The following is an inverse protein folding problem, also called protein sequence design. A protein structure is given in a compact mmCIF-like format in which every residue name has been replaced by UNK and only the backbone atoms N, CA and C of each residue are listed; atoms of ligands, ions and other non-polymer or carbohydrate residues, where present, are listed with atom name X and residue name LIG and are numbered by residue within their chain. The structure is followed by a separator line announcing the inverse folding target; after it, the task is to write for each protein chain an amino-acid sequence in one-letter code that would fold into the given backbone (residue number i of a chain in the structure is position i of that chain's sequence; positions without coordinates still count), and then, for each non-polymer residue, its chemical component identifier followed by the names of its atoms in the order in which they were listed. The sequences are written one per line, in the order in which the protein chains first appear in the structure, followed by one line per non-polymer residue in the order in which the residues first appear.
data_IF_768148334320
#
_entry.id   IF_768148334320
#
_cell.length_a   1.000
_cell.length_b   1.000
_cell.length_c   1.000
_cell.angle_alpha   90.00
_cell.angle_beta   90.00
_cell.angle_gamma   90.00
#
_symmetry.space_group_name_H-M   'P 1'
#
loop_
_entity.id
_entity.type
_entity.pdbx_description
1 polymer ?
#
# COMPACT_ATOMS: atom_id res chain seq x y z
N UNK A 1 21.36 -5.48 9.40
CA UNK A 1 20.39 -4.70 8.63
C UNK A 1 19.79 -4.38 9.37
N UNK A 2 19.61 -2.35 9.50
CA UNK A 2 18.17 -2.49 10.16
C UNK A 2 16.98 -2.86 9.80
N UNK A 3 15.65 -3.34 10.86
CA UNK A 3 14.53 -3.79 10.62
C UNK A 3 13.76 -3.16 9.76
N UNK A 4 14.04 -1.81 9.66
CA UNK A 4 13.49 -1.26 8.71
C UNK A 4 13.59 -1.36 7.33
N UNK A 5 14.88 -1.93 6.83
CA UNK A 5 15.14 -2.04 5.79
C UNK A 5 14.75 -3.74 5.17
N UNK A 6 14.43 -4.48 6.33
CA UNK A 6 13.69 -5.77 6.12
C UNK A 6 12.32 -5.23 5.96
N UNK A 7 11.42 -4.38 6.76
CA UNK A 7 10.04 -3.60 6.90
C UNK A 7 9.35 -3.72 5.55
N UNK A 8 10.43 -2.61 4.74
CA UNK A 8 10.31 -2.27 2.81
C UNK A 8 9.71 -3.56 2.42
N UNK A 9 10.62 -4.46 2.27
CA UNK A 9 9.81 -6.23 1.37
C UNK A 9 9.04 -6.17 1.73
N UNK A 10 8.65 -6.81 3.60
CA UNK A 10 7.35 -7.02 4.12
C UNK A 10 6.56 -5.98 3.58
N UNK A 11 6.57 -5.12 3.43
CA UNK A 11 5.56 -4.17 2.72
C UNK A 11 5.07 -4.11 1.59
N UNK A 12 5.59 -4.41 0.67
CA UNK A 12 5.71 -4.23 -1.10
C UNK A 12 5.03 -5.75 -0.97
N UNK A 13 5.54 -7.08 -0.21
CA UNK A 13 4.74 -7.99 -0.43
C UNK A 13 3.58 -8.11 0.21
N UNK A 14 3.53 -7.19 1.42
CA UNK A 14 1.83 -7.12 1.79
C UNK A 14 0.77 -6.13 0.39
N UNK A 15 1.58 -5.35 -0.35
CA UNK A 15 0.78 -4.92 -0.79
C UNK A 15 0.97 -5.45 -2.63
N UNK A 16 1.29 -6.28 -3.26
CA UNK A 16 1.05 -7.34 -4.00
C UNK A 16 -0.22 -8.22 -3.47
N UNK A 17 -0.58 -8.43 -2.36
CA UNK A 17 -2.05 -9.04 -1.68
C UNK A 17 -2.81 -7.92 -2.00
N UNK A 18 -2.91 -6.19 -1.57
CA UNK A 18 -3.54 -5.57 -2.10
C UNK A 18 -4.07 -5.58 -3.74
N UNK A 19 -2.68 -5.08 -4.70
CA UNK A 19 -3.08 -5.19 -6.32
C UNK A 19 -4.10 -6.65 -6.64
N UNK A 20 -3.93 -8.13 -5.84
CA UNK A 20 -4.80 -8.91 -6.07
C UNK A 20 -5.90 -8.58 -5.69
N UNK A 21 -6.31 -8.07 -4.80
CA UNK A 21 -7.57 -7.53 -3.86
C UNK A 21 -8.33 -6.91 -4.44
N UNK A 22 -7.87 -5.87 -5.36
CA UNK A 22 -8.08 -4.68 -6.19
C UNK A 22 -8.36 -5.32 -7.44
N UNK A 23 -7.89 -6.46 -8.03
CA UNK A 23 -8.04 -7.41 -9.57
C UNK A 23 -9.55 -7.75 -9.33
N UNK A 24 -9.57 -8.60 -8.17
CA UNK A 24 -10.33 -9.54 -7.25
C UNK A 24 -12.26 -8.49 -7.47
N UNK A 25 -11.91 -7.27 -7.31
CA UNK A 25 -13.27 -6.34 -7.24
C UNK A 25 -13.70 -5.83 -8.40
N UNK A 26 -12.42 -5.29 -9.08
CA UNK A 26 -12.69 -4.22 -10.43
C UNK A 26 -12.43 -4.79 -11.70
N UNK A 27 -11.67 -6.74 -11.84
CA UNK A 27 -11.08 -6.97 -12.76
C UNK A 27 -11.86 -6.71 -14.39
N UNK A 28 -13.44 -6.20 -13.99
CA UNK A 28 -14.19 -6.05 -15.37
C UNK A 28 -14.10 -4.41 -16.37
N UNK A 29 -13.28 -3.47 -14.94
CA UNK A 29 -13.38 -2.01 -15.36
C UNK A 29 -11.68 -2.29 -15.91
N UNK A 30 -11.03 -2.98 -16.13
CA UNK A 30 -9.29 -2.73 -16.05
C UNK A 30 -9.43 -4.36 -17.25
N UNK A 31 -10.44 -5.01 -17.79
CA UNK A 31 -10.29 -6.29 -18.57
C UNK A 31 -9.53 -5.86 -19.86
N UNK A 32 -9.41 -4.35 -19.93
CA UNK A 32 -8.65 -3.89 -21.17
C UNK A 32 -6.35 -4.13 -21.27
N UNK A 33 -6.60 -4.89 -19.83
CA UNK A 33 -4.71 -5.57 -20.13
C UNK A 33 -4.95 -7.05 -19.80
N UNK A 34 -4.09 -7.83 -19.88
CA UNK A 34 -3.69 -8.96 -19.85
C UNK A 34 -3.60 -9.24 -17.93
N UNK A 35 -5.02 -9.30 -17.48
CA UNK A 35 -5.00 -9.83 -16.16
C UNK A 35 -4.53 -11.02 -15.72
N UNK A 36 -4.23 -11.37 -16.45
CA UNK A 36 -3.52 -13.17 -15.87
C UNK A 36 -1.76 -12.65 -16.02
N UNK A 37 -1.18 -12.06 -17.01
CA UNK A 37 -0.19 -11.72 -17.01
C UNK A 37 0.24 -10.66 -15.85
N UNK A 38 -0.32 -10.13 -15.38
CA UNK A 38 -0.35 -8.86 -15.06
C UNK A 38 -0.17 -9.93 -13.22
N UNK A 39 -1.02 -10.57 -13.11
CA UNK A 39 -1.43 -10.98 -11.64
C UNK A 39 -0.49 -12.42 -11.39
N UNK A 40 0.12 -13.21 -12.47
CA UNK A 40 1.24 -13.86 -12.19
C UNK A 40 2.83 -12.80 -12.26
N UNK A 41 2.89 -11.64 -12.65
CA UNK A 41 3.66 -10.80 -12.44
C UNK A 41 4.08 -10.11 -10.35
N UNK A 42 2.49 -10.20 -10.22
CA UNK A 42 2.40 -9.06 -8.79
C UNK A 42 2.48 -10.67 -7.99
N UNK A 43 2.00 -12.02 -8.24
CA UNK A 43 2.51 -12.90 -7.34
C UNK A 43 3.69 -13.53 -7.32
N UNK A 44 4.66 -13.16 -8.63
CA UNK A 44 6.12 -13.21 -8.42
C UNK A 44 6.68 -12.59 -7.26
N UNK A 45 6.43 -11.12 -7.48
CA UNK A 45 6.82 -9.81 -6.77
C UNK A 45 6.79 -10.31 -5.57
N UNK A 46 5.30 -10.67 -5.43
CA UNK A 46 5.37 -11.04 -3.71
C UNK A 46 6.17 -12.33 -2.79
N UNK A 47 6.29 -13.48 -4.05
CA UNK A 47 7.34 -14.77 -3.37
C UNK A 47 8.89 -14.04 -3.25
N UNK A 48 8.99 -13.19 -4.15
CA UNK A 48 10.66 -12.54 -3.93
C UNK A 48 10.75 -11.73 -3.05
N UNK A 49 9.95 -10.61 -2.93
CA UNK A 49 9.77 -9.99 -1.37
C UNK A 49 9.84 -10.64 0.19
N UNK A 50 8.82 -11.81 0.03
CA UNK A 50 8.50 -12.58 1.26
C UNK A 50 9.92 -13.40 1.19
N UNK A 51 10.58 -14.17 0.48
CA UNK A 51 12.24 -14.69 0.19
C UNK A 51 13.43 -13.87 1.15
N UNK A 52 13.28 -12.77 0.55
CA UNK A 52 14.47 -11.70 0.70
C UNK A 52 14.23 -11.25 1.94
N UNK A 53 13.02 -11.36 2.65
CA UNK A 53 12.62 -11.47 4.40
C UNK A 53 13.18 -12.37 4.93
N UNK A 54 12.39 -13.82 4.32
CA UNK A 54 13.40 -15.02 4.93
C UNK A 54 14.93 -14.73 4.87
N UNK A 55 15.44 -14.67 3.65
CA UNK A 55 16.63 -15.19 3.53
C UNK A 55 17.86 -14.00 4.13
N UNK A 56 16.91 -13.33 4.69
CA UNK A 56 17.97 -11.99 5.65
C UNK A 56 18.08 -12.36 7.40
N UNK A 57 16.42 -12.87 7.50
CA UNK A 57 16.63 -12.70 8.90
C UNK A 57 17.40 -14.38 9.28
N UNK A 58 17.19 -15.00 8.16
CA UNK A 58 17.89 -16.95 8.02
C UNK A 58 18.78 -17.38 7.44
N UNK A 59 20.37 -16.61 7.12
CA UNK A 59 20.85 -16.48 5.96
C UNK A 59 21.59 -18.12 5.76
N UNK A 60 21.74 -18.52 6.48
CA UNK A 60 22.18 -19.80 6.62
C UNK A 60 20.88 -21.38 7.19
N UNK A 61 19.87 -21.04 7.82
CA UNK A 61 18.92 -21.98 8.24
C UNK A 61 18.06 -21.89 7.85
N UNK A 62 17.60 -21.87 6.43
CA UNK A 62 16.56 -22.25 5.51
C UNK A 62 16.00 -23.65 5.51
N UNK A 63 17.19 -24.46 5.31
CA UNK A 63 16.19 -26.20 5.70
C UNK A 63 15.99 -26.21 7.33
N UNK A 64 16.03 -25.61 8.06
CA UNK A 64 15.28 -25.47 9.67
C UNK A 64 14.07 -24.40 9.47
N UNK A 65 13.90 -23.39 8.74
CA UNK A 65 12.20 -22.57 8.29
C UNK A 65 11.69 -23.31 7.77
N UNK A 66 12.08 -24.11 6.14
CA UNK A 66 11.28 -24.59 5.62
C UNK A 66 10.48 -26.00 6.40
N UNK A 67 11.20 -26.15 7.49
CA UNK A 67 9.99 -27.23 8.25
C UNK A 67 8.97 -26.97 8.31
N UNK A 68 8.43 -25.91 8.15
CA UNK A 68 7.19 -25.43 8.15
C UNK A 68 6.88 -25.23 6.79
N UNK A 69 5.26 -25.97 6.05
CA UNK A 69 4.74 -26.18 4.75
C UNK A 69 4.97 -25.01 3.88
N UNK A 70 4.17 -23.99 4.98
CA UNK A 70 3.98 -22.12 4.02
C UNK A 70 4.95 -21.82 3.98
N UNK A 71 6.50 -22.16 4.82
CA UNK A 71 7.00 -21.42 4.54
C UNK A 71 7.80 -22.03 3.47
N UNK A 72 8.46 -23.73 3.35
CA UNK A 72 8.43 -24.39 2.06
C UNK A 72 7.78 -24.29 0.74
N UNK A 73 6.40 -23.64 0.62
CA UNK A 73 5.80 -23.03 -0.24
C UNK A 73 6.20 -21.73 -0.91
N UNK A 74 6.53 -20.71 -0.09
CA UNK A 74 7.19 -19.98 -0.63
C UNK A 74 8.48 -19.51 -1.30
N UNK A 75 9.35 -20.85 -0.33
CA UNK A 75 10.55 -20.62 -1.66
C UNK A 75 10.16 -21.44 -3.31
N UNK A 76 9.36 -22.40 -3.25
CA UNK A 76 8.99 -23.49 -4.10
C UNK A 76 8.67 -22.30 -5.42
N UNK A 77 7.76 -21.79 -5.00
CA UNK A 77 6.99 -20.03 -6.32
C UNK A 77 8.08 -19.83 -6.39
N UNK A 78 8.97 -19.14 -5.82
CA UNK A 78 10.37 -18.04 -5.94
C UNK A 78 11.29 -18.81 -6.67
N UNK A 79 12.01 -19.94 -6.38
CA UNK A 79 13.04 -21.29 -6.96
C UNK A 79 12.18 -21.35 -8.34
N UNK A 80 11.23 -22.31 -8.34
CA UNK A 80 10.49 -22.63 -10.09
C UNK A 80 10.27 -21.74 -10.74
N UNK A 81 9.15 -20.60 -10.40
CA UNK A 81 8.48 -19.69 -11.12
C UNK A 81 9.56 -18.60 -11.47
N UNK A 82 11.08 -18.98 -11.33
CA UNK A 82 11.69 -18.01 -11.74
C UNK A 82 12.13 -17.44 -12.93
N UNK A 83 13.00 -16.25 -13.02
CA UNK A 83 13.13 -16.01 -14.83
C UNK A 83 12.92 -16.74 -15.86
N UNK A 84 13.97 -17.99 -15.71
CA UNK A 84 13.12 -19.14 -16.30
C UNK A 84 12.95 -20.30 -15.87
N UNK A 85 11.89 -19.77 -16.00
CA UNK A 85 10.54 -21.27 -15.58
C UNK A 85 10.93 -22.87 -15.56
N UNK A 86 11.24 -23.13 -14.16
CA UNK A 86 11.93 -24.88 -14.58
C UNK A 86 11.22 -25.69 -15.34
N UNK A 87 10.95 -27.04 -16.32
CA UNK A 87 10.41 -27.88 -17.07
C UNK A 87 9.64 -28.39 -16.28
N UNK A 88 9.68 -28.76 -14.70
CA UNK A 88 8.53 -29.45 -13.65
C UNK A 88 8.12 -28.50 -13.22
N UNK A 89 7.72 -27.29 -13.03
CA UNK A 89 7.11 -26.48 -12.74
C UNK A 89 5.75 -26.06 -12.29
N UNK A 90 4.81 -26.58 -11.52
CA UNK A 90 3.75 -27.15 -11.59
C UNK A 90 2.93 -25.15 -10.72
N UNK A 91 2.63 -24.76 -11.28
CA UNK A 91 1.43 -23.80 -10.56
C UNK A 91 1.42 -23.94 -9.73
N UNK A 92 0.75 -23.66 -8.62
CA UNK A 92 -0.76 -23.95 -7.43
C UNK A 92 -1.87 -22.96 -8.31
N UNK A 93 -2.88 -23.82 -9.01
CA UNK A 93 -3.76 -23.77 -9.47
C UNK A 93 -5.17 -22.79 -8.21
N UNK A 94 -5.90 -21.92 -8.30
CA UNK A 94 -6.68 -21.37 -7.15
C UNK A 94 -7.91 -21.34 -7.91
N UNK A 95 -9.46 -21.32 -7.60
CA UNK A 95 -10.56 -21.41 -7.90
C UNK A 95 -11.32 -19.83 -8.19
N UNK A 96 -10.42 -18.94 -7.50
CA UNK A 96 -10.75 -17.59 -7.54
C UNK A 96 -9.52 -16.89 -7.17
N UNK A 97 -9.71 -15.50 -7.67
CA UNK A 97 -8.42 -14.59 -6.74
C UNK A 97 -8.72 -14.28 -5.53
N UNK A 98 -10.26 -14.71 -4.77
CA UNK A 98 -10.02 -14.42 -3.62
C UNK A 98 -9.51 -15.42 -2.60
N UNK A 99 -9.31 -16.99 -3.59
CA UNK A 99 -8.81 -17.77 -2.30
C UNK A 99 -7.17 -17.34 -2.81
N UNK A 100 -6.87 -17.07 -3.52
CA UNK A 100 -5.27 -16.77 -3.65
C UNK A 100 -4.60 -15.81 -3.11
N UNK A 101 -6.01 -14.89 -2.74
CA UNK A 101 -5.34 -13.28 -2.33
C UNK A 101 -5.50 -14.20 0.09
N UNK A 102 -6.33 -15.12 0.26
CA UNK A 102 -6.19 -15.56 1.54
C UNK A 102 -5.49 -16.47 1.61
N UNK A 103 -4.95 -17.44 1.29
CA UNK A 103 -3.35 -18.30 0.99
C UNK A 103 -2.80 -17.17 1.14
N UNK A 104 -2.33 -16.15 0.21
CA UNK A 104 -1.19 -15.48 0.25
C UNK A 104 -0.77 -14.23 1.54
N UNK A 105 -2.30 -14.08 2.22
CA UNK A 105 -2.52 -13.62 3.53
C UNK A 105 -1.69 -14.75 4.75
N UNK A 106 -2.32 -15.68 4.47
CA UNK A 106 -1.52 -16.78 5.73
C UNK A 106 -0.21 -17.10 5.64
N UNK A 107 0.09 -16.97 4.08
CA UNK A 107 1.81 -16.87 3.79
C UNK A 107 2.06 -15.73 4.44
N UNK A 108 2.30 -14.29 3.97
CA UNK A 108 2.85 -13.00 4.57
C UNK A 108 2.62 -13.40 6.17
N UNK A 109 1.54 -13.47 6.80
CA UNK A 109 1.64 -13.80 8.11
C UNK A 109 2.14 -15.29 9.11
N UNK A 110 2.44 -16.13 8.02
CA UNK A 110 3.58 -16.74 8.43
C UNK A 110 5.36 -16.04 8.66
N UNK A 111 5.32 -15.89 7.68
CA UNK A 111 6.84 -14.23 7.78
C UNK A 111 6.63 -13.70 8.94
N UNK A 112 5.95 -13.12 8.76
CA UNK A 112 5.76 -12.34 10.11
C UNK A 112 5.87 -13.07 11.50
N UNK A 113 5.35 -13.84 11.32
CA UNK A 113 5.37 -14.65 12.78
C UNK A 113 6.80 -15.13 13.08
N UNK A 114 7.50 -15.96 12.07
CA UNK A 114 8.77 -16.27 12.17
C UNK A 114 10.11 -15.55 12.24
N UNK A 115 10.08 -14.22 11.76
CA UNK A 115 10.33 -12.95 11.74
C UNK A 115 10.19 -12.00 12.73
N UNK A 116 9.39 -12.45 13.13
CA UNK A 116 9.06 -11.03 14.42
C UNK A 116 10.17 -10.34 15.21
N UNK A 117 11.55 -11.52 16.00
CA UNK A 117 12.25 -11.19 16.61
C UNK A 117 13.26 -9.72 15.39
N UNK A 118 13.16 -9.76 13.80
CA UNK A 118 13.74 -8.83 13.22
C UNK A 118 13.06 -7.79 12.35
N UNK A 119 11.72 -8.03 12.55
CA UNK A 119 10.73 -7.05 12.00
C UNK A 119 10.72 -6.16 13.40
N UNK A 120 10.44 -4.74 12.61
CA UNK A 120 9.86 -3.70 13.85
C UNK A 120 8.44 -4.58 14.29
N UNK A 121 8.38 -4.26 15.51
CA UNK A 121 6.70 -5.01 16.29
C UNK A 121 5.77 -3.61 16.08
N UNK A 122 5.97 -2.53 15.86
CA UNK A 122 4.93 -1.60 15.02
C UNK A 122 4.21 -1.80 14.11
N UNK A 123 4.63 -2.73 12.82
CA UNK A 123 3.94 -3.31 11.54
C UNK A 123 3.19 -3.93 12.04
N UNK A 124 1.65 -3.17 11.06
CA UNK A 124 0.78 -4.15 10.95
C UNK A 124 0.77 -4.64 9.39
N UNK A 125 -0.28 -5.38 9.39
CA UNK A 125 -1.02 -5.77 7.47
C UNK A 125 -2.15 -5.43 7.46
N UNK A 126 -2.18 -3.95 7.39
CA UNK A 126 -3.54 -3.28 7.04
C UNK A 126 -4.12 -3.51 5.63
N UNK A 127 -4.58 -4.60 5.45
CA UNK A 127 -5.27 -4.74 3.71
C UNK A 127 -5.86 -3.73 3.57
N UNK A 128 -5.72 -3.21 2.31
CA UNK A 128 -6.94 -2.56 1.14
C UNK A 128 -6.50 -3.18 -0.16
N UNK A 129 -7.85 -2.43 -0.54
CA UNK A 129 -7.76 -2.86 -2.43
C UNK A 129 -7.57 -2.18 -2.68
N UNK A 130 -6.32 -1.99 -3.69
CA UNK A 130 -5.94 -0.83 -3.77
C UNK A 130 -4.57 -1.47 -4.57
N UNK A 131 -4.46 -1.08 -5.99
CA UNK A 131 -3.30 -0.30 -6.75
C UNK A 131 -3.26 0.38 -7.26
N UNK A 132 -2.02 1.12 -7.46
CA UNK A 132 -2.08 2.57 -7.56
C UNK A 132 -2.13 2.55 -9.61
N UNK A 133 -1.64 2.08 -10.03
CA UNK A 133 -1.55 1.87 -11.80
C UNK A 133 -3.03 1.32 -12.05
N UNK A 134 -3.48 0.51 -11.62
CA UNK A 134 -4.91 0.07 -12.07
C UNK A 134 -5.55 0.66 -11.27
N UNK A 135 -6.01 1.43 -10.40
CA UNK A 135 -6.84 2.70 -10.04
C UNK A 135 -7.07 3.55 -11.07
N UNK A 136 -5.73 4.10 -11.29
CA UNK A 136 -5.19 5.27 -12.27
C UNK A 136 -6.18 4.21 -13.99
N UNK A 137 -5.87 3.72 -14.54
CA UNK A 137 -6.23 2.94 -15.18
C UNK A 137 -7.92 2.29 -15.30
N UNK A 138 -8.35 1.90 -14.34
CA UNK A 138 -10.21 1.64 -14.05
C UNK A 138 -10.73 3.04 -14.31
N UNK A 139 -10.52 4.42 -13.96
CA UNK A 139 -10.85 5.46 -13.51
C UNK A 139 -10.69 7.01 -15.02
N UNK A 140 -10.09 6.23 -15.64
CA UNK A 140 -9.59 6.54 -16.87
C UNK A 140 -8.77 8.01 -16.34
N UNK A 141 -7.74 8.19 -14.86
CA UNK A 141 -7.16 9.26 -14.40
C UNK A 141 -5.98 9.55 -15.48
N UNK A 142 -5.57 10.82 -16.05
CA UNK A 142 -4.59 11.22 -16.30
C UNK A 142 -3.52 12.02 -15.65
N UNK A 143 -2.51 12.44 -15.78
CA UNK A 143 -1.57 13.52 -14.79
C UNK A 143 -2.57 14.48 -14.41
N UNK A 144 -3.04 15.21 -15.57
CA UNK A 144 -3.67 16.50 -15.00
C UNK A 144 -5.19 16.52 -14.53
N UNK A 145 -5.48 15.35 -14.28
CA UNK A 145 -6.89 15.31 -13.42
C UNK A 145 -6.62 14.67 -12.45
N UNK A 146 -5.37 13.92 -11.71
CA UNK A 146 -4.78 13.77 -10.68
C UNK A 146 -4.20 14.72 -10.04
N UNK A 147 -3.75 15.60 -10.43
CA UNK A 147 -3.36 16.83 -10.17
C UNK A 147 -4.26 18.18 -9.77
N UNK A 148 -5.59 17.95 -10.33
CA UNK A 148 -7.05 18.40 -10.40
C UNK A 148 -6.99 18.35 -8.98
N UNK A 149 -7.46 16.76 -8.92
CA UNK A 149 -7.81 16.15 -7.98
C UNK A 149 -7.25 16.33 -6.76
N UNK A 150 -5.80 16.48 -6.74
CA UNK A 150 -4.64 16.86 -5.72
C UNK A 150 -4.95 18.16 -4.99
N UNK A 151 -5.12 18.87 -6.11
CA UNK A 151 -5.74 20.57 -5.87
C UNK A 151 -7.03 20.51 -4.70
N UNK A 152 -7.74 20.16 -5.64
CA UNK A 152 -9.20 19.94 -4.74
C UNK A 152 -8.61 19.91 -3.29
N UNK A 153 -8.17 18.68 -3.01
CA UNK A 153 -8.29 17.87 -1.73
C UNK A 153 -7.06 19.04 -0.76
N UNK A 154 -6.21 19.34 -1.72
CA UNK A 154 -5.16 20.22 -0.46
C UNK A 154 -4.98 21.56 -1.02
N UNK A 155 -5.89 22.58 -0.77
CA UNK A 155 -6.01 23.62 -1.04
C UNK A 155 -4.85 24.96 -0.51
N UNK A 156 -3.86 25.05 -1.27
CA UNK A 156 -2.28 25.39 -0.78
C UNK A 156 -1.17 24.96 -1.41
N UNK A 157 -1.57 23.47 -2.00
CA UNK A 157 -0.52 22.85 -2.44
C UNK A 157 0.73 23.09 -3.29
N UNK A 158 0.06 24.63 -4.20
CA UNK A 158 0.62 25.18 -4.74
C UNK A 158 0.85 26.59 -4.59
N UNK A 159 0.71 26.62 -3.55
CA UNK A 159 1.12 28.26 -2.87
C UNK A 159 2.43 28.51 -2.63
N UNK A 160 2.70 29.39 -3.49
CA UNK A 160 4.36 29.93 -3.35
C UNK A 160 4.44 30.41 -1.81
N UNK A 161 5.43 30.14 -0.58
CA UNK A 161 5.60 30.97 0.28
C UNK A 161 6.06 32.09 0.19
N UNK A 162 5.84 33.16 1.22
CA UNK A 162 6.41 34.67 0.87
C UNK A 162 8.00 34.40 0.82
N UNK A 163 8.21 35.65 0.28
CA UNK A 163 9.77 36.14 -0.05
C UNK A 163 10.20 36.06 1.36
N UNK A 164 9.97 36.63 2.42
CA UNK A 164 10.53 36.96 3.31
C UNK A 164 10.41 36.06 4.46
N UNK A 165 10.05 34.47 4.11
CA UNK A 165 10.56 33.22 4.67
C UNK A 165 11.87 32.70 3.93
N UNK A 166 12.65 32.39 5.18
CA UNK A 166 14.10 31.62 5.07
C UNK A 166 13.47 30.42 4.80
N UNK A 167 14.21 30.22 3.56
CA UNK A 167 13.78 28.48 3.30
C UNK A 167 15.09 27.72 2.97
N UNK A 168 14.86 26.22 3.14
CA UNK A 168 16.50 25.88 2.98
C UNK A 168 15.57 24.56 1.41
N UNK A 169 16.55 24.46 0.74
CA UNK A 169 16.37 23.26 -0.15
C UNK A 169 17.26 21.64 0.56
N UNK A 170 16.22 20.77 0.73
CA UNK A 170 16.69 19.44 1.54
C UNK A 170 16.42 18.49 -0.09
N UNK A 171 18.05 17.42 -0.37
CA UNK A 171 17.77 16.48 -1.09
C UNK A 171 16.19 15.37 -0.82
N UNK A 172 15.61 15.03 -1.17
CA UNK A 172 14.58 13.86 -0.95
C UNK A 172 14.98 12.56 -1.26
N UNK A 173 14.64 11.71 0.38
CA UNK A 173 15.25 10.17 0.35
C UNK A 173 14.49 9.63 -0.37
N UNK A 174 14.60 9.21 -1.59
CA UNK A 174 13.05 8.35 -2.44
C UNK A 174 13.15 7.17 -2.02
N UNK A 175 14.80 6.34 -2.73
CA UNK A 175 14.62 4.71 -2.57
C UNK A 175 15.09 4.31 -1.04
N UNK A 176 14.71 3.45 -0.27
CA UNK A 176 15.52 3.02 0.40
C UNK A 176 16.99 2.23 0.51
N UNK A 177 17.20 1.92 -0.54
CA UNK A 177 19.10 1.10 -1.13
C UNK A 177 19.49 2.04 -1.36
N UNK A 178 19.05 3.46 -1.49
CA UNK A 178 20.51 4.40 -1.76
C UNK A 178 20.72 4.63 -0.34
N UNK A 179 20.32 4.77 0.51
CA UNK A 179 20.50 4.38 2.44
C UNK A 179 22.07 4.37 2.28
N UNK A 180 22.94 3.00 1.43
CA UNK A 180 23.98 2.46 1.38
C UNK A 180 25.04 3.55 0.80
N UNK A 181 24.30 4.16 -0.33
CA UNK A 181 25.42 5.88 -0.72
C UNK A 181 25.68 6.45 0.31
N UNK A 182 24.96 6.87 1.26
CA UNK A 182 24.56 8.46 2.06
C UNK A 182 25.07 8.09 3.25
N UNK A 183 26.29 8.33 3.27
CA UNK A 183 27.37 8.61 4.49
C UNK A 183 26.02 9.00 5.62
N UNK A 184 26.75 8.43 7.12
CA UNK A 184 25.72 9.10 8.12
C UNK A 184 25.93 10.59 8.88
N UNK A 185 27.16 10.95 8.30
CA UNK A 185 27.58 12.05 8.27
C UNK A 185 26.47 13.25 7.59
N UNK A 186 25.93 12.88 6.67
CA UNK A 186 25.55 13.79 5.84
C UNK A 186 24.14 13.65 5.51
N UNK A 187 23.41 12.20 6.44
CA UNK A 187 21.64 12.01 6.39
C UNK A 187 20.87 13.08 6.72
N UNK A 188 21.58 14.04 7.71
CA UNK A 188 20.81 15.81 8.04
C UNK A 188 21.05 16.28 6.80
N UNK A 189 21.43 16.50 5.30
CA UNK A 189 21.06 16.66 4.37
C UNK A 189 20.13 16.33 3.04
N UNK A 190 19.83 15.08 3.78
CA UNK A 190 18.11 14.75 3.48
C UNK A 190 16.73 14.75 3.92
N UNK A 191 15.86 14.87 3.57
CA UNK A 191 14.60 15.14 3.60
C UNK A 191 13.66 13.38 3.38
N UNK A 192 12.75 13.17 4.45
CA UNK A 192 11.53 12.36 3.79
C UNK A 192 10.13 12.80 3.35
N UNK A 193 9.91 12.53 2.45
CA UNK A 193 8.49 13.04 2.23
C UNK A 193 7.03 12.19 2.86
N UNK A 194 5.89 12.41 3.53
CA UNK A 194 5.10 12.14 3.61
C UNK A 194 3.57 12.60 2.28
N UNK A 195 3.36 11.93 1.84
CA UNK A 195 2.50 11.98 0.92
C UNK A 195 1.27 11.56 0.85
N UNK A 196 0.20 11.84 0.73
CA UNK A 196 -1.48 11.79 0.68
C UNK A 196 -1.56 11.16 -0.50
N UNK A 197 -2.38 10.51 -0.66
CA UNK A 197 -3.20 9.68 -2.22
C UNK A 197 -3.60 10.21 -2.45
N UNK A 198 -4.44 9.75 -4.05
CA UNK A 198 -5.81 9.81 -4.12
C UNK A 198 -6.66 9.31 -3.35
N UNK A 199 -6.41 8.23 -2.76
CA UNK A 199 -7.61 8.13 -1.94
C UNK A 199 -7.10 7.68 -0.63
N UNK A 200 -7.77 7.31 0.09
CA UNK A 200 -7.61 6.81 1.68
C UNK A 200 -6.86 5.15 1.59
N UNK A 201 -6.62 4.20 0.46
CA UNK A 201 -5.88 3.52 0.86
C UNK A 201 -4.61 3.64 0.03
N UNK A 202 -5.04 4.60 -1.15
CA UNK A 202 -3.21 5.20 -1.66
C UNK A 202 -2.43 5.55 -0.41
N UNK A 203 -3.34 6.57 0.57
CA UNK A 203 -2.54 7.52 1.71
C UNK A 203 -2.16 6.25 2.45
N UNK A 204 -2.86 5.68 2.66
CA UNK A 204 -2.12 4.39 3.87
C UNK A 204 -0.72 3.77 3.54
N UNK A 205 -0.91 3.52 1.90
CA UNK A 205 0.17 2.93 1.63
C UNK A 205 1.90 3.25 1.43
N UNK A 206 1.35 4.99 0.96
CA UNK A 206 2.10 6.36 0.91
C UNK A 206 3.19 6.76 1.81
N UNK A 207 1.84 6.53 3.13
CA UNK A 207 1.98 6.96 4.32
C UNK A 207 3.17 5.93 5.06
N UNK A 208 2.75 4.82 4.89
CA UNK A 208 3.32 3.43 5.55
C UNK A 208 5.04 3.52 4.92
N UNK A 209 4.97 3.87 3.51
CA UNK A 209 6.31 3.97 3.22
C UNK A 209 7.16 5.51 3.25
N UNK A 210 6.90 6.50 3.81
CA UNK A 210 6.94 7.35 4.44
C UNK A 210 7.91 7.05 5.74
N UNK A 211 6.84 6.12 6.43
CA UNK A 211 7.05 6.01 7.82
C UNK A 211 8.77 5.16 7.55
N UNK A 212 8.59 4.32 6.57
CA UNK A 212 9.90 3.47 6.51
C UNK A 212 10.96 3.94 6.41
N UNK A 213 11.00 4.60 5.36
CA UNK A 213 12.02 6.00 4.66
C UNK A 213 12.87 6.96 6.00
N UNK A 214 11.92 7.23 6.89
CA UNK A 214 11.90 8.46 7.72
C UNK A 214 12.38 7.45 8.99
N UNK A 215 12.55 6.31 9.13
CA UNK A 215 12.65 5.44 10.44
C UNK A 215 14.00 4.97 9.84
N UNK A 216 14.38 4.84 8.72
CA UNK A 216 15.82 4.27 8.08
C UNK A 216 16.30 5.53 8.33
N UNK A 217 15.99 7.11 7.78
CA UNK A 217 17.44 7.62 8.02
C UNK A 217 17.41 8.64 9.15
N UNK A 218 16.65 8.51 9.91
CA UNK A 218 16.70 9.32 10.88
C UNK A 218 16.51 8.47 12.33
N UNK A 219 16.26 7.14 12.55
CA UNK A 219 16.37 6.47 13.24
C UNK A 219 14.95 5.95 13.83
N UNK A 220 14.26 6.72 13.68
CA UNK A 220 12.68 6.69 13.92
C UNK A 220 12.09 5.41 14.32
N UNK A 221 10.86 5.40 15.15
CA UNK A 221 10.16 3.90 14.93
C UNK A 221 8.69 4.87 14.91
N UNK A 222 8.19 5.37 13.80
CA UNK A 222 7.15 6.25 13.41
C UNK A 222 6.14 4.77 12.75
N UNK A 223 5.28 4.60 12.76
CA UNK A 223 3.92 3.84 11.92
C UNK A 223 2.90 4.17 11.66
N UNK A 224 1.91 4.30 10.66
CA UNK A 224 0.88 4.62 10.56
C UNK A 224 -0.23 3.13 10.19
N UNK A 225 -1.25 3.64 10.94
CA UNK A 225 -1.81 2.18 11.20
C UNK A 225 -3.55 2.61 10.71
N UNK A 226 -4.73 1.92 9.68
CA UNK A 226 -5.78 2.43 10.39
C UNK A 226 -6.67 1.61 10.45
N UNK A 227 -7.73 0.97 11.41
CA UNK A 227 -8.52 0.37 11.95
C UNK A 227 -9.31 -0.11 10.94
N UNK A 228 -9.79 -1.22 10.90
CA UNK A 228 -10.63 -2.18 9.53
C UNK A 228 -11.87 -1.17 9.64
N UNK A 229 -12.59 -0.80 10.97
CA UNK A 229 -13.54 -0.15 11.25
C UNK A 229 -13.50 0.86 10.54
N UNK A 230 -12.89 2.00 10.61
CA UNK A 230 -11.94 3.37 9.86
C UNK A 230 -12.59 3.24 8.69
N UNK A 231 -11.69 2.45 7.85
CA UNK A 231 -11.67 1.76 6.21
C UNK A 231 -13.30 1.66 6.06
N UNK A 232 -14.06 0.70 7.09
CA UNK A 232 -14.81 0.24 6.28
C UNK A 232 -16.13 1.87 6.51
N UNK A 233 -16.23 3.03 7.28
CA UNK A 233 -16.47 4.31 7.86
C UNK A 233 -15.91 4.41 6.36
N UNK A 234 -14.74 4.86 5.85
CA UNK A 234 -14.70 5.71 4.88
C UNK A 234 -15.28 5.04 3.44
N UNK A 235 -15.17 3.94 3.25
CA UNK A 235 -15.47 2.91 2.20
C UNK A 235 -17.24 3.37 1.97
N UNK A 236 -18.34 3.20 2.96
CA UNK A 236 -19.72 3.67 3.79
C UNK A 236 -20.05 5.22 3.14
N UNK A 237 -18.93 5.96 3.45
CA UNK A 237 -19.36 7.47 3.03
C UNK A 237 -19.39 7.25 1.11
N UNK A 238 -18.54 6.82 0.59
CA UNK A 238 -18.16 6.61 -0.89
C UNK A 238 -19.32 5.83 -1.34
N UNK A 239 -19.97 4.74 -0.56
CA UNK A 239 -21.43 4.10 -1.05
C UNK A 239 -22.40 4.67 -1.16
N UNK A 240 -22.89 5.52 0.21
CA UNK A 240 -23.67 6.35 0.24
C UNK A 240 -23.70 7.39 -0.68
N UNK A 241 -22.71 7.90 -1.38
CA UNK A 241 -22.65 8.92 -2.48
C UNK A 241 -22.68 10.23 -1.27
N UNK A 242 -21.43 10.48 -0.37
CA UNK A 242 -21.25 11.89 0.74
C UNK A 242 -19.91 11.79 -0.03
N UNK A 243 -18.82 10.97 -0.15
CA UNK A 243 -17.55 11.37 -0.82
C UNK A 243 -17.81 10.57 -2.23
N UNK A 244 -16.68 11.14 -2.91
CA UNK A 244 -16.32 10.49 -4.10
C UNK A 244 -15.60 9.82 -4.26
N UNK A 245 -15.00 8.86 -5.45
CA UNK A 245 -13.47 7.85 -5.36
C UNK A 245 -12.29 8.50 -5.05
N UNK A 246 -12.21 9.62 -4.70
CA UNK A 246 -11.10 10.43 -4.50
C UNK A 246 -10.72 10.75 -3.23
N UNK A 247 -12.30 10.84 -2.29
CA UNK A 247 -12.41 10.97 -1.16
C UNK A 247 -12.55 12.27 -0.59
N UNK A 248 -13.23 13.17 -1.85
CA UNK A 248 -13.71 14.06 -2.14
C UNK A 248 -14.95 14.26 -1.25
N UNK A 249 -15.30 15.12 -0.53
CA UNK A 249 -16.99 15.42 -0.33
C UNK A 249 -17.67 15.86 -1.42
N UNK A 250 -18.55 15.23 -2.00
CA UNK A 250 -19.79 15.98 -2.97
C UNK A 250 -20.68 17.08 -2.52
N UNK A 251 -20.44 18.44 -3.31
CA UNK A 251 -20.88 19.30 -2.83
C UNK A 251 -22.54 19.13 -3.64
N UNK A 252 -23.69 19.15 -3.12
CA UNK A 252 -25.00 19.50 -4.17
C UNK A 252 -25.14 20.52 -4.88
N UNK A 253 -25.43 20.62 -6.39
CA UNK A 253 -25.43 20.87 -7.00
C UNK A 253 -26.99 22.05 -6.61
N UNK A 254 -27.90 21.71 -6.29
CA UNK A 254 -29.23 21.92 -6.42
C UNK A 254 -29.93 21.82 -4.94
N UNK A 255 -31.01 22.52 -4.65
CA UNK A 255 -32.05 22.36 -3.38
C UNK A 255 -32.75 20.71 -3.30
N UNK A 256 -32.65 19.97 -4.42
CA UNK A 256 -33.28 18.88 -4.66
C UNK A 256 -32.00 17.82 -3.88
N UNK A 257 -30.50 17.36 -4.49
CA UNK A 257 -29.59 16.99 -4.04
C UNK A 257 -29.40 17.29 -2.87
N UNK A 258 -29.37 18.63 -1.82
CA UNK A 258 -29.11 19.21 -0.63
C UNK A 258 -30.14 18.24 0.11
N UNK A 259 -31.27 18.44 0.13
CA UNK A 259 -32.22 17.69 1.03
C UNK A 259 -32.11 16.20 0.84
N UNK A 260 -31.73 15.77 -0.59
CA UNK A 260 -31.43 13.89 -0.26
C UNK A 260 -29.53 14.14 0.34
N UNK A 261 -29.31 14.72 0.26
CA UNK A 261 -27.84 14.30 1.62
C UNK A 261 -28.22 14.37 2.46
N UNK A 262 -29.22 15.71 2.86
CA UNK A 262 -30.01 15.55 4.86
C UNK A 262 -30.18 14.45 4.94
N UNK A 263 -31.22 13.79 4.07
CA UNK A 263 -31.82 12.68 4.33
C UNK A 263 -30.78 11.57 4.68
N UNK A 264 -30.00 11.34 3.82
CA UNK A 264 -28.87 9.90 4.20
C UNK A 264 -28.20 10.61 5.15
N UNK A 265 -27.65 11.67 5.99
CA UNK A 265 -26.81 12.43 7.06
C UNK A 265 -28.23 12.10 8.13
N UNK A 266 -29.31 12.30 7.95
CA UNK A 266 -30.02 11.86 9.04
C UNK A 266 -30.13 10.06 9.83
N UNK A 267 -30.25 9.65 8.41
CA UNK A 267 -30.75 8.17 8.49
C UNK A 267 -29.42 7.75 8.95
N UNK A 268 -28.13 8.21 8.50
CA UNK A 268 -26.88 7.62 9.40
C UNK A 268 -26.43 7.88 10.69
N UNK A 269 -27.49 8.92 11.17
CA UNK A 269 -26.63 9.28 12.30
C UNK A 269 -25.60 10.41 12.51
N UNK A 270 -25.26 11.08 11.05
CA UNK A 270 -24.42 11.56 11.00
C UNK A 270 -24.33 13.19 11.76
N UNK A 271 -25.62 13.31 11.72
CA UNK A 271 -26.15 14.26 12.42
C UNK A 271 -26.89 14.86 13.58
N UNK A 272 -26.14 15.27 14.53
CA UNK A 272 -26.56 15.58 15.87
C UNK A 272 -27.74 16.48 15.85
N UNK A 273 -28.99 16.38 16.54
CA UNK A 273 -29.94 17.85 16.35
C UNK A 273 -29.89 18.70 17.41
N UNK A 274 -28.48 18.63 18.28
CA UNK A 274 -28.05 19.38 19.37
C UNK A 274 -26.62 20.18 19.01
N UNK A 275 -27.32 21.40 17.94
CA UNK A 275 -26.38 22.49 17.65
C UNK A 275 -27.48 23.44 16.88
#
# INVERSE_FOLDING_TARGET
MKGWELARYFIDAKKSIDSILYISEHGKQISNINLREKTNDIRRKFYINCCVVLDKCFPKDKKRICEDNVISSIYYERDKNGAHKDDDYISKEYESLTDMTSDMKQQIQSVKNICSDYLPEQITLDYVAFDSDLFRIANGIRKEIEEQIMLDKHPGRNEKLPESVSTRTIAIFNDTEDLRKIPENNRNEYGTLFEMGINTEESLQKLQDGCIKTNLLYGEKMWVSISKENIKKQLHLREIGLYDLFDRPIIPKDKIEFNKFLEIIRKEGLFDDET
#
